data_IF_324042635080
#
_entry.id   IF_324042635080
#
_cell.length_a   1.000
_cell.length_b   1.000
_cell.length_c   1.000
_cell.angle_alpha   90.00
_cell.angle_beta   90.00
_cell.angle_gamma   90.00
#
_symmetry.space_group_name_H-M   'P 1'
#
loop_
_entity.id
_entity.type
_entity.pdbx_description
1 polymer ?
2 non-polymer ?
3 water ?
#
# COMPACT_ATOMS: atom_id res chain seq x y z
N UNK A 29 8.48 11.36 -12.85
CA UNK A 29 9.07 12.53 -12.20
C UNK A 29 8.00 13.33 -11.45
N UNK A 30 7.00 13.83 -12.19
CA UNK A 30 5.91 14.57 -11.57
C UNK A 30 5.20 13.71 -10.52
N UNK A 31 4.84 12.48 -10.88
CA UNK A 31 4.21 11.60 -9.91
C UNK A 31 5.16 11.29 -8.75
N UNK A 32 6.47 11.22 -9.03
CA UNK A 32 7.43 10.89 -7.98
C UNK A 32 7.38 11.91 -6.84
N UNK A 33 7.41 13.20 -7.18
CA UNK A 33 7.32 14.22 -6.15
C UNK A 33 6.01 14.17 -5.39
N UNK A 34 4.90 13.96 -6.09
CA UNK A 34 3.61 13.81 -5.43
C UNK A 34 3.68 12.68 -4.41
N UNK A 35 4.26 11.55 -4.80
CA UNK A 35 4.30 10.41 -3.90
C UNK A 35 5.30 10.57 -2.78
N UNK A 36 6.41 11.27 -3.02
CA UNK A 36 7.35 11.53 -1.93
C UNK A 36 6.73 12.45 -0.89
N UNK A 37 5.95 13.45 -1.33
CA UNK A 37 5.24 14.28 -0.35
C UNK A 37 4.14 13.47 0.34
N UNK A 38 3.46 12.60 -0.40
CA UNK A 38 2.43 11.73 0.18
C UNK A 38 3.00 10.87 1.30
N UNK A 39 4.17 10.27 1.06
CA UNK A 39 4.76 9.32 2.00
C UNK A 39 5.56 9.99 3.12
N UNK A 40 6.20 11.14 2.84
CA UNK A 40 7.20 11.70 3.73
C UNK A 40 7.01 13.18 4.01
N UNK A 41 5.97 13.81 3.47
CA UNK A 41 5.78 15.23 3.61
C UNK A 41 4.92 15.56 4.81
N UNK A 42 4.63 16.85 4.99
CA UNK A 42 3.71 17.24 6.07
C UNK A 42 2.27 16.90 5.69
N UNK A 43 1.43 16.85 6.71
CA UNK A 43 0.03 16.58 6.47
C UNK A 43 -0.64 17.73 5.74
N UNK A 44 -1.77 17.42 5.13
CA UNK A 44 -2.63 18.39 4.48
C UNK A 44 -4.03 18.27 5.05
N UNK A 45 -4.70 19.42 5.23
CA UNK A 45 -6.07 19.47 5.75
C UNK A 45 -6.19 18.74 7.08
N UNK A 46 -5.10 18.71 7.85
CA UNK A 46 -5.06 18.03 9.14
C UNK A 46 -5.30 16.52 9.05
N UNK A 47 -5.14 15.93 7.86
CA UNK A 47 -5.30 14.49 7.69
C UNK A 47 -4.00 13.78 8.06
N UNK A 48 -4.01 12.75 8.91
CA UNK A 48 -2.77 12.08 9.28
C UNK A 48 -2.11 11.41 8.08
N UNK A 49 -0.78 11.27 8.17
CA UNK A 49 -0.05 10.52 7.14
C UNK A 49 -0.70 9.17 6.93
N UNK A 50 -0.98 8.86 5.66
CA UNK A 50 -1.79 7.68 5.34
C UNK A 50 -1.01 6.38 5.49
N UNK A 51 0.18 6.26 4.90
CA UNK A 51 0.96 5.03 5.13
C UNK A 51 1.12 4.71 6.60
N UNK A 52 1.46 5.71 7.42
CA UNK A 52 1.59 5.47 8.85
C UNK A 52 0.26 5.08 9.48
N UNK A 53 -0.83 5.78 9.13
CA UNK A 53 -2.14 5.45 9.68
C UNK A 53 -2.52 4.02 9.34
N UNK A 54 -2.23 3.58 8.11
CA UNK A 54 -2.58 2.22 7.71
C UNK A 54 -1.82 1.19 8.53
N UNK A 55 -0.50 1.38 8.69
CA UNK A 55 0.31 0.42 9.42
C UNK A 55 -0.01 0.44 10.92
N UNK A 56 -0.38 1.60 11.46
CA UNK A 56 -0.84 1.63 12.85
C UNK A 56 -2.04 0.70 13.03
N UNK A 57 -2.98 0.72 12.08
CA UNK A 57 -4.14 -0.15 12.16
C UNK A 57 -3.75 -1.61 11.98
N UNK A 58 -2.86 -1.91 11.04
CA UNK A 58 -2.39 -3.29 10.88
C UNK A 58 -1.79 -3.81 12.17
N UNK A 59 -0.93 -3.02 12.80
CA UNK A 59 -0.22 -3.46 14.00
C UNK A 59 -1.14 -3.57 15.20
N UNK A 60 -2.25 -2.81 15.21
CA UNK A 60 -3.23 -2.93 16.27
C UNK A 60 -4.04 -4.22 16.19
N UNK A 61 -3.99 -4.93 15.06
CA UNK A 61 -4.79 -6.13 14.87
C UNK A 61 -3.98 -7.39 14.59
N UNK A 62 -2.66 -7.28 14.42
CA UNK A 62 -1.83 -8.44 14.15
C UNK A 62 -1.55 -9.19 15.46
N UNK A 63 -1.99 -10.44 15.53
CA UNK A 63 -1.81 -11.29 16.69
C UNK A 63 -0.78 -12.39 16.48
N UNK A 64 -0.12 -12.41 15.33
CA UNK A 64 0.88 -13.42 15.02
C UNK A 64 2.28 -12.97 15.40
N UNK A 65 3.26 -13.66 14.80
CA UNK A 65 4.67 -13.38 15.04
C UNK A 65 5.14 -12.26 14.11
N UNK A 66 6.33 -11.73 14.41
CA UNK A 66 6.81 -10.54 13.73
C UNK A 66 8.08 -10.78 12.94
N UNK A 67 8.17 -11.94 12.29
CA UNK A 67 9.34 -12.28 11.52
C UNK A 67 9.43 -11.59 10.17
N UNK A 68 8.33 -11.57 9.42
CA UNK A 68 8.43 -11.20 8.01
C UNK A 68 7.14 -10.54 7.52
N UNK A 69 7.26 -9.37 6.90
CA UNK A 69 6.12 -8.70 6.31
C UNK A 69 6.40 -8.34 4.85
N UNK A 70 5.32 -8.24 4.08
CA UNK A 70 5.36 -7.92 2.66
C UNK A 70 4.47 -6.71 2.39
N UNK A 71 5.01 -5.73 1.66
CA UNK A 71 4.32 -4.48 1.32
C UNK A 71 4.20 -4.46 -0.21
N UNK A 72 2.99 -4.74 -0.72
CA UNK A 72 2.75 -4.84 -2.15
C UNK A 72 2.24 -3.51 -2.70
N UNK A 73 2.86 -3.04 -3.78
CA UNK A 73 2.60 -1.68 -4.22
C UNK A 73 3.18 -0.67 -3.26
N UNK A 74 4.40 -0.92 -2.80
CA UNK A 74 5.02 -0.13 -1.74
C UNK A 74 5.35 1.31 -2.15
N UNK A 75 5.33 1.62 -3.44
CA UNK A 75 5.67 2.96 -3.95
C UNK A 75 7.01 3.39 -3.35
N UNK A 76 7.10 4.55 -2.70
CA UNK A 76 8.38 5.08 -2.21
C UNK A 76 8.69 4.65 -0.79
N UNK A 77 7.86 3.80 -0.17
CA UNK A 77 8.33 2.99 0.94
C UNK A 77 7.88 3.32 2.36
N UNK A 78 7.05 4.35 2.59
CA UNK A 78 6.76 4.72 3.98
C UNK A 78 6.16 3.57 4.77
N UNK A 79 5.23 2.82 4.17
CA UNK A 79 4.62 1.71 4.89
C UNK A 79 5.62 0.62 5.21
N UNK A 80 6.61 0.41 4.33
CA UNK A 80 7.63 -0.60 4.59
C UNK A 80 8.52 -0.17 5.75
N UNK A 81 8.94 1.09 5.77
CA UNK A 81 9.75 1.58 6.89
C UNK A 81 8.98 1.55 8.19
N UNK A 82 7.66 1.83 8.16
CA UNK A 82 6.87 1.74 9.38
C UNK A 82 6.76 0.29 9.86
N UNK A 83 6.55 -0.65 8.94
CA UNK A 83 6.50 -2.05 9.31
C UNK A 83 7.83 -2.52 9.89
N UNK A 84 8.95 -1.97 9.39
CA UNK A 84 10.28 -2.38 9.84
C UNK A 84 10.55 -1.99 11.29
N UNK A 85 9.75 -1.10 11.88
CA UNK A 85 9.91 -0.81 13.30
C UNK A 85 9.54 -2.01 14.16
N UNK A 86 8.73 -2.93 13.62
CA UNK A 86 8.24 -4.08 14.37
C UNK A 86 8.66 -5.44 13.82
N UNK A 87 8.86 -5.56 12.51
CA UNK A 87 9.13 -6.85 11.87
C UNK A 87 10.62 -7.02 11.59
N UNK A 88 11.10 -8.28 11.68
CA UNK A 88 12.54 -8.52 11.50
C UNK A 88 12.98 -8.29 10.05
N UNK A 89 12.09 -8.53 9.08
CA UNK A 89 12.37 -8.36 7.67
C UNK A 89 11.10 -7.85 7.01
N UNK A 90 11.25 -6.84 6.16
CA UNK A 90 10.15 -6.29 5.37
C UNK A 90 10.58 -6.22 3.92
N UNK A 91 9.77 -6.81 3.03
CA UNK A 91 10.00 -6.81 1.59
C UNK A 91 8.97 -5.88 0.96
N UNK A 92 9.44 -4.88 0.22
CA UNK A 92 8.56 -3.97 -0.51
C UNK A 92 8.71 -4.19 -2.01
N UNK A 93 7.57 -4.35 -2.68
CA UNK A 93 7.54 -4.64 -4.11
C UNK A 93 6.68 -3.61 -4.83
N UNK A 94 7.20 -3.08 -5.93
CA UNK A 94 6.43 -2.15 -6.76
C UNK A 94 6.87 -2.34 -8.21
N UNK A 95 5.98 -2.03 -9.14
CA UNK A 95 6.31 -2.14 -10.55
C UNK A 95 7.24 -1.03 -11.02
N UNK A 96 7.29 0.10 -10.32
CA UNK A 96 8.03 1.28 -10.79
C UNK A 96 9.47 1.22 -10.30
N UNK A 97 10.42 1.16 -11.26
CA UNK A 97 11.83 1.20 -10.87
C UNK A 97 12.20 2.53 -10.24
N UNK A 98 11.61 3.63 -10.72
CA UNK A 98 11.89 4.94 -10.15
C UNK A 98 11.48 5.00 -8.69
N UNK A 99 10.31 4.43 -8.37
CA UNK A 99 9.87 4.38 -6.98
C UNK A 99 10.77 3.50 -6.13
N UNK A 100 11.11 2.32 -6.64
CA UNK A 100 11.96 1.38 -5.90
C UNK A 100 13.34 1.99 -5.64
N UNK A 101 13.91 2.65 -6.65
CA UNK A 101 15.21 3.31 -6.47
C UNK A 101 15.14 4.40 -5.41
N UNK A 102 14.01 5.11 -5.31
CA UNK A 102 13.89 6.14 -4.27
C UNK A 102 13.82 5.51 -2.88
N UNK A 103 13.02 4.45 -2.72
CA UNK A 103 12.94 3.79 -1.43
C UNK A 103 14.31 3.25 -1.01
N UNK A 104 15.06 2.68 -1.95
CA UNK A 104 16.37 2.14 -1.62
C UNK A 104 17.34 3.26 -1.23
N UNK A 105 17.30 4.40 -1.93
CA UNK A 105 18.16 5.52 -1.54
C UNK A 105 17.83 5.96 -0.12
N UNK A 106 16.55 6.02 0.22
CA UNK A 106 16.18 6.42 1.57
C UNK A 106 16.71 5.40 2.58
N UNK A 107 16.58 4.11 2.28
CA UNK A 107 17.07 3.07 3.19
C UNK A 107 18.57 3.19 3.39
N UNK A 108 19.31 3.49 2.33
CA UNK A 108 20.77 3.46 2.40
C UNK A 108 21.38 4.78 2.84
N UNK A 109 20.80 5.90 2.41
CA UNK A 109 21.37 7.21 2.74
C UNK A 109 20.62 7.92 3.86
N UNK A 110 19.38 7.52 4.12
CA UNK A 110 18.59 8.13 5.17
C UNK A 110 17.80 9.36 4.77
N UNK A 111 18.03 9.86 3.56
CA UNK A 111 17.39 11.09 3.11
C UNK A 111 17.43 11.13 1.59
N UNK A 112 16.54 11.95 1.03
CA UNK A 112 16.66 12.27 -0.38
C UNK A 112 16.00 13.61 -0.59
N UNK A 113 16.26 14.22 -1.74
CA UNK A 113 15.63 15.48 -2.10
C UNK A 113 14.81 15.31 -3.37
N UNK A 114 13.77 16.14 -3.51
CA UNK A 114 12.84 16.02 -4.62
C UNK A 114 12.19 17.37 -4.86
N UNK A 115 11.54 17.52 -6.00
CA UNK A 115 10.82 18.74 -6.32
C UNK A 115 9.32 18.49 -6.26
N UNK A 116 8.58 19.53 -5.87
CA UNK A 116 7.12 19.54 -5.96
C UNK A 116 6.70 20.76 -6.76
N UNK A 117 5.51 20.66 -7.38
CA UNK A 117 4.98 21.77 -8.16
C UNK A 117 4.28 22.78 -7.26
N UNK A 118 4.65 24.05 -7.42
CA UNK A 118 3.90 25.12 -6.76
C UNK A 118 2.76 25.61 -7.66
N UNK A 119 3.11 26.09 -8.85
CA UNK A 119 2.20 26.70 -9.80
C UNK A 119 2.87 26.66 -11.16
N UNK A 120 2.29 25.91 -12.10
CA UNK A 120 2.85 25.84 -13.43
C UNK A 120 4.26 25.27 -13.39
N UNK A 121 5.22 26.04 -13.94
CA UNK A 121 6.61 25.64 -13.95
C UNK A 121 7.35 26.06 -12.69
N UNK A 122 6.70 26.75 -11.76
CA UNK A 122 7.33 27.15 -10.51
C UNK A 122 7.31 25.94 -9.56
N UNK A 123 8.50 25.55 -9.09
CA UNK A 123 8.67 24.34 -8.29
C UNK A 123 9.48 24.67 -7.05
N UNK A 124 9.48 23.73 -6.10
CA UNK A 124 10.17 23.91 -4.83
C UNK A 124 10.82 22.61 -4.39
N UNK A 125 12.08 22.68 -3.97
CA UNK A 125 12.82 21.48 -3.60
C UNK A 125 12.56 21.16 -2.12
N UNK A 126 12.41 19.88 -1.82
CA UNK A 126 12.04 19.38 -0.49
C UNK A 126 12.94 18.20 -0.12
N UNK A 127 12.95 17.84 1.16
CA UNK A 127 13.72 16.71 1.67
C UNK A 127 12.81 15.71 2.37
N UNK A 128 13.03 14.43 2.10
CA UNK A 128 12.47 13.34 2.89
C UNK A 128 13.59 12.80 3.77
N UNK A 129 13.30 12.62 5.06
CA UNK A 129 14.32 12.32 6.06
C UNK A 129 13.81 11.24 7.01
N UNK A 130 14.40 10.04 6.93
CA UNK A 130 13.97 8.94 7.77
C UNK A 130 14.27 9.20 9.24
N UNK A 131 15.39 9.84 9.54
CA UNK A 131 15.74 10.10 10.94
C UNK A 131 14.72 10.99 11.62
N UNK A 132 14.25 12.03 10.92
CA UNK A 132 13.24 12.91 11.48
C UNK A 132 11.93 12.20 11.78
N UNK A 133 11.68 11.05 11.13
CA UNK A 133 10.47 10.29 11.32
C UNK A 133 10.68 9.07 12.20
N UNK A 134 11.88 8.93 12.79
CA UNK A 134 12.21 7.80 13.65
C UNK A 134 12.20 6.47 12.91
N UNK A 135 12.58 6.50 11.63
CA UNK A 135 12.57 5.33 10.77
C UNK A 135 13.95 4.86 10.34
N UNK A 136 15.01 5.63 10.66
CA UNK A 136 16.33 5.25 10.17
C UNK A 136 16.91 4.06 10.90
N UNK A 137 16.63 3.92 12.20
CA UNK A 137 17.31 2.89 12.98
C UNK A 137 17.00 1.49 12.48
N UNK A 138 15.83 1.28 11.88
CA UNK A 138 15.40 -0.03 11.41
C UNK A 138 15.33 -0.13 9.88
N UNK A 139 15.80 0.89 9.16
CA UNK A 139 15.72 0.86 7.70
C UNK A 139 16.48 -0.32 7.10
N UNK A 140 17.51 -0.81 7.80
CA UNK A 140 18.26 -1.94 7.28
C UNK A 140 17.49 -3.24 7.24
N UNK A 141 16.31 -3.27 7.85
CA UNK A 141 15.47 -4.47 7.81
C UNK A 141 14.61 -4.55 6.55
N UNK A 142 14.62 -3.50 5.72
CA UNK A 142 13.85 -3.49 4.48
C UNK A 142 14.68 -3.97 3.30
N UNK A 143 13.98 -4.49 2.29
CA UNK A 143 14.55 -4.76 0.98
C UNK A 143 13.48 -4.44 -0.03
N UNK A 144 13.81 -3.58 -0.99
CA UNK A 144 12.87 -3.13 -2.01
C UNK A 144 13.26 -3.72 -3.35
N UNK A 145 12.27 -4.20 -4.11
CA UNK A 145 12.54 -4.81 -5.40
C UNK A 145 11.40 -4.53 -6.37
N UNK A 146 11.75 -4.45 -7.65
CA UNK A 146 10.74 -4.32 -8.69
C UNK A 146 10.03 -5.65 -8.85
N UNK A 147 8.71 -5.60 -9.00
CA UNK A 147 7.93 -6.81 -9.16
C UNK A 147 6.51 -6.49 -9.53
N UNK A 148 5.79 -7.51 -9.98
CA UNK A 148 4.43 -7.38 -10.47
C UNK A 148 3.51 -8.11 -9.49
N UNK A 149 2.65 -7.35 -8.82
CA UNK A 149 1.80 -7.93 -7.79
C UNK A 149 0.83 -8.96 -8.32
N UNK A 150 0.58 -8.97 -9.63
CA UNK A 150 -0.31 -9.97 -10.22
C UNK A 150 0.42 -11.25 -10.61
N UNK A 151 1.74 -11.28 -10.49
CA UNK A 151 2.56 -12.44 -10.87
C UNK A 151 3.87 -12.42 -10.10
N UNK A 152 3.78 -12.69 -8.79
CA UNK A 152 4.93 -12.61 -7.91
C UNK A 152 5.84 -13.82 -8.09
N UNK A 153 7.13 -13.64 -7.79
CA UNK A 153 8.09 -14.73 -7.94
C UNK A 153 7.72 -15.91 -7.06
N UNK A 154 7.95 -17.13 -7.55
CA UNK A 154 7.60 -18.32 -6.77
C UNK A 154 8.58 -18.62 -5.65
N UNK A 155 9.63 -17.79 -5.51
CA UNK A 155 10.65 -17.91 -4.48
C UNK A 155 10.38 -17.00 -3.28
N UNK A 156 9.26 -16.27 -3.29
CA UNK A 156 9.02 -15.24 -2.29
C UNK A 156 8.77 -15.77 -0.88
N UNK A 157 8.38 -17.04 -0.73
CA UNK A 157 8.10 -17.55 0.59
C UNK A 157 6.76 -17.07 1.13
N UNK A 158 6.63 -17.15 2.45
CA UNK A 158 5.40 -16.83 3.17
C UNK A 158 5.69 -15.73 4.19
N UNK A 159 4.63 -15.11 4.67
CA UNK A 159 4.75 -13.91 5.49
C UNK A 159 3.80 -13.97 6.67
N UNK A 160 4.18 -13.26 7.73
CA UNK A 160 3.29 -13.07 8.87
C UNK A 160 2.25 -11.99 8.61
N UNK A 161 2.56 -11.03 7.75
CA UNK A 161 1.68 -9.91 7.48
C UNK A 161 1.93 -9.43 6.06
N UNK A 162 0.85 -9.13 5.34
CA UNK A 162 0.91 -8.55 4.01
C UNK A 162 0.04 -7.30 4.00
N UNK A 163 0.60 -6.19 3.52
CA UNK A 163 -0.11 -4.94 3.32
C UNK A 163 -0.17 -4.61 1.84
N UNK A 164 -1.36 -4.28 1.34
CA UNK A 164 -1.53 -3.87 -0.06
C UNK A 164 -2.36 -2.60 -0.03
N UNK A 165 -1.67 -1.45 0.00
CA UNK A 165 -2.34 -0.17 0.11
C UNK A 165 -2.60 0.47 -1.25
N UNK A 166 -3.85 0.88 -1.46
CA UNK A 166 -4.25 1.59 -2.68
C UNK A 166 -3.81 0.85 -3.95
N UNK A 167 -3.93 -0.47 -3.94
CA UNK A 167 -3.39 -1.29 -5.01
C UNK A 167 -4.45 -1.99 -5.87
N UNK A 168 -5.46 -2.61 -5.23
CA UNK A 168 -6.33 -3.54 -5.94
C UNK A 168 -7.04 -2.87 -7.12
N UNK A 169 -7.47 -1.62 -6.96
CA UNK A 169 -8.19 -0.92 -8.03
C UNK A 169 -7.27 -0.37 -9.11
N UNK A 170 -5.97 -0.66 -9.04
CA UNK A 170 -5.03 -0.24 -10.07
C UNK A 170 -4.40 -1.44 -10.78
N UNK A 171 -4.91 -2.66 -10.54
CA UNK A 171 -4.30 -3.85 -11.11
C UNK A 171 -5.07 -4.32 -12.32
N UNK A 172 -4.36 -4.83 -13.35
CA UNK A 172 -5.06 -5.33 -14.53
C UNK A 172 -5.71 -6.69 -14.33
N UNK A 173 -5.31 -7.45 -13.32
CA UNK A 173 -5.84 -8.79 -13.08
C UNK A 173 -6.02 -9.00 -11.58
N UNK A 174 -7.05 -8.38 -11.00
CA UNK A 174 -7.24 -8.51 -9.55
C UNK A 174 -7.42 -9.94 -9.08
N UNK A 175 -8.10 -10.77 -9.87
CA UNK A 175 -8.28 -12.16 -9.47
C UNK A 175 -6.95 -12.90 -9.37
N UNK A 176 -6.04 -12.66 -10.33
CA UNK A 176 -4.72 -13.30 -10.27
C UNK A 176 -3.95 -12.85 -9.05
N UNK A 177 -4.05 -11.56 -8.70
CA UNK A 177 -3.42 -11.05 -7.49
C UNK A 177 -3.95 -11.77 -6.25
N UNK A 178 -5.29 -11.83 -6.11
CA UNK A 178 -5.88 -12.41 -4.91
C UNK A 178 -5.61 -13.90 -4.80
N UNK A 179 -5.49 -14.59 -5.94
CA UNK A 179 -5.28 -16.04 -5.93
C UNK A 179 -3.97 -16.43 -5.25
N UNK A 180 -2.99 -15.53 -5.17
CA UNK A 180 -1.72 -15.82 -4.54
C UNK A 180 -1.78 -15.73 -3.01
N UNK A 181 -2.76 -14.99 -2.47
CA UNK A 181 -2.66 -14.57 -1.08
C UNK A 181 -2.80 -15.68 -0.04
N UNK A 182 -3.72 -16.64 -0.20
CA UNK A 182 -3.75 -17.74 0.79
C UNK A 182 -2.40 -18.41 0.95
N UNK A 183 -1.67 -18.59 -0.15
CA UNK A 183 -0.38 -19.27 -0.07
C UNK A 183 0.72 -18.38 0.51
N UNK A 184 0.55 -17.06 0.46
CA UNK A 184 1.59 -16.14 0.90
C UNK A 184 1.48 -15.76 2.38
N UNK A 185 0.36 -16.04 3.04
CA UNK A 185 0.17 -15.70 4.45
C UNK A 185 0.15 -16.96 5.29
N UNK A 186 1.01 -17.01 6.32
CA UNK A 186 1.02 -18.12 7.26
C UNK A 186 -0.28 -18.13 8.05
N UNK A 187 -0.77 -19.32 8.41
CA UNK A 187 -1.95 -19.39 9.28
C UNK A 187 -1.73 -18.57 10.54
N UNK A 188 -2.74 -17.77 10.90
CA UNK A 188 -2.62 -16.84 12.00
C UNK A 188 -2.10 -15.47 11.62
N UNK A 189 -1.62 -15.30 10.39
CA UNK A 189 -1.12 -14.02 9.93
C UNK A 189 -2.25 -13.09 9.52
N UNK A 190 -1.86 -11.89 9.11
CA UNK A 190 -2.80 -10.83 8.79
C UNK A 190 -2.57 -10.28 7.39
N UNK A 191 -3.66 -10.10 6.64
CA UNK A 191 -3.66 -9.43 5.34
C UNK A 191 -4.47 -8.15 5.48
N UNK A 192 -3.91 -7.02 5.04
CA UNK A 192 -4.61 -5.74 5.07
C UNK A 192 -4.65 -5.19 3.65
N UNK A 193 -5.86 -4.93 3.16
CA UNK A 193 -6.09 -4.33 1.85
C UNK A 193 -6.78 -3.00 2.08
N UNK A 194 -6.27 -1.94 1.45
CA UNK A 194 -6.98 -0.66 1.44
C UNK A 194 -7.24 -0.22 0.01
N UNK A 195 -8.39 0.42 -0.21
CA UNK A 195 -8.71 0.89 -1.54
C UNK A 195 -9.86 1.88 -1.51
N UNK A 196 -9.82 2.92 -2.36
CA UNK A 196 -11.01 3.74 -2.58
C UNK A 196 -11.95 3.15 -3.63
N UNK A 197 -11.59 2.05 -4.26
CA UNK A 197 -12.44 1.37 -5.23
C UNK A 197 -12.76 2.27 -6.44
N UNK A 198 -11.73 2.91 -6.98
CA UNK A 198 -11.84 3.73 -8.18
C UNK A 198 -11.65 2.82 -9.39
N UNK A 199 -12.76 2.30 -9.91
CA UNK A 199 -12.72 1.33 -10.99
C UNK A 199 -12.69 2.07 -12.33
N UNK A 200 -11.68 1.77 -13.14
CA UNK A 200 -11.47 2.46 -14.41
C UNK A 200 -10.98 1.46 -15.45
N UNK A 201 -11.54 1.48 -16.66
CA UNK A 201 -11.03 0.58 -17.72
C UNK A 201 -9.55 0.77 -18.02
N UNK A 202 -9.01 1.98 -17.81
CA UNK A 202 -7.60 2.21 -18.05
C UNK A 202 -6.71 1.39 -17.13
N UNK A 203 -7.24 0.95 -15.99
CA UNK A 203 -6.47 0.16 -15.03
C UNK A 203 -6.88 -1.30 -14.99
N UNK A 204 -8.17 -1.58 -15.09
CA UNK A 204 -8.70 -2.95 -15.05
C UNK A 204 -9.75 -3.13 -16.14
N UNK A 205 -9.54 -4.06 -17.07
CA UNK A 205 -10.58 -4.38 -18.05
C UNK A 205 -11.90 -4.72 -17.35
N UNK A 206 -13.00 -4.20 -17.90
CA UNK A 206 -14.30 -4.38 -17.26
C UNK A 206 -14.60 -5.84 -16.98
N UNK A 207 -14.26 -6.73 -17.92
CA UNK A 207 -14.55 -8.14 -17.72
C UNK A 207 -13.83 -8.73 -16.52
N UNK A 208 -12.83 -8.03 -16.00
CA UNK A 208 -12.04 -8.52 -14.88
C UNK A 208 -12.40 -7.87 -13.56
N UNK A 209 -13.30 -6.90 -13.54
CA UNK A 209 -13.70 -6.29 -12.28
C UNK A 209 -14.25 -7.35 -11.33
N UNK A 210 -13.86 -7.28 -10.06
CA UNK A 210 -14.41 -8.19 -9.06
C UNK A 210 -15.60 -7.60 -8.31
N UNK A 211 -15.91 -6.34 -8.55
CA UNK A 211 -17.07 -5.71 -7.96
C UNK A 211 -17.33 -4.40 -8.67
N UNK A 212 -18.30 -3.66 -8.15
CA UNK A 212 -18.68 -2.40 -8.76
C UNK A 212 -19.67 -2.54 -9.89
N UNK A 213 -20.56 -3.52 -9.82
CA UNK A 213 -21.55 -3.74 -10.87
C UNK A 213 -22.71 -4.52 -10.28
N UNK A 214 -23.78 -4.63 -11.06
CA UNK A 214 -24.91 -5.45 -10.67
C UNK A 214 -24.83 -6.81 -11.34
N UNK A 215 -25.34 -7.83 -10.64
CA UNK A 215 -25.41 -9.19 -11.16
C UNK A 215 -26.74 -9.77 -10.70
N UNK A 216 -27.65 -10.00 -11.65
CA UNK A 216 -29.02 -10.45 -11.34
C UNK A 216 -29.78 -9.44 -10.49
N UNK A 217 -29.69 -8.17 -10.86
CA UNK A 217 -30.35 -7.13 -10.09
C UNK A 217 -29.85 -6.94 -8.69
N UNK A 218 -28.74 -7.58 -8.32
CA UNK A 218 -28.13 -7.44 -7.01
C UNK A 218 -26.81 -6.69 -7.14
N UNK A 219 -26.57 -5.69 -6.31
CA UNK A 219 -25.26 -5.02 -6.34
C UNK A 219 -24.17 -5.97 -5.86
N UNK A 220 -23.04 -5.94 -6.56
CA UNK A 220 -21.84 -6.65 -6.14
C UNK A 220 -20.81 -5.58 -5.88
N UNK A 221 -20.54 -5.30 -4.60
CA UNK A 221 -19.54 -4.32 -4.22
C UNK A 221 -18.15 -4.93 -4.30
N UNK A 222 -17.14 -4.08 -4.44
CA UNK A 222 -15.76 -4.56 -4.39
C UNK A 222 -15.52 -5.41 -3.15
N UNK A 223 -16.10 -5.01 -2.02
CA UNK A 223 -15.87 -5.78 -0.80
C UNK A 223 -16.49 -7.18 -0.92
N UNK A 224 -17.65 -7.29 -1.58
CA UNK A 224 -18.21 -8.61 -1.86
C UNK A 224 -17.28 -9.44 -2.73
N UNK A 225 -16.67 -8.81 -3.73
CA UNK A 225 -15.70 -9.51 -4.56
C UNK A 225 -14.51 -9.99 -3.75
N UNK A 226 -14.00 -9.15 -2.86
CA UNK A 226 -12.89 -9.58 -2.00
C UNK A 226 -13.29 -10.79 -1.15
N UNK A 227 -14.50 -10.77 -0.57
CA UNK A 227 -14.93 -11.91 0.24
C UNK A 227 -15.03 -13.17 -0.60
N UNK A 228 -15.58 -13.07 -1.81
CA UNK A 228 -15.72 -14.23 -2.66
C UNK A 228 -14.37 -14.88 -2.95
N UNK A 229 -13.35 -14.07 -3.21
CA UNK A 229 -12.05 -14.61 -3.59
C UNK A 229 -11.22 -15.05 -2.40
N UNK A 230 -11.44 -14.47 -1.22
CA UNK A 230 -10.54 -14.70 -0.09
C UNK A 230 -11.08 -15.67 0.96
N UNK A 231 -12.42 -15.77 1.11
CA UNK A 231 -12.99 -16.69 2.09
C UNK A 231 -13.05 -18.09 1.51
N UNK A 232 -12.95 -19.14 2.33
CA UNK A 232 -12.77 -19.15 3.79
C UNK A 232 -11.31 -19.19 4.21
N UNK A 233 -10.35 -19.19 3.26
CA UNK A 233 -8.94 -19.18 3.64
C UNK A 233 -8.62 -18.02 4.58
N UNK A 234 -9.28 -16.88 4.37
CA UNK A 234 -9.16 -15.73 5.24
C UNK A 234 -10.51 -15.47 5.88
N UNK A 235 -10.48 -14.90 7.08
CA UNK A 235 -11.68 -14.47 7.78
C UNK A 235 -11.63 -12.95 7.92
N UNK A 236 -12.65 -12.27 7.41
CA UNK A 236 -12.70 -10.82 7.53
C UNK A 236 -12.92 -10.43 8.98
N UNK A 237 -12.06 -9.54 9.49
CA UNK A 237 -12.18 -9.00 10.85
C UNK A 237 -13.13 -7.81 10.78
N UNK A 238 -14.37 -8.01 11.18
CA UNK A 238 -15.36 -6.97 11.02
C UNK A 238 -15.30 -5.97 12.17
N UNK A 239 -15.67 -4.70 11.91
CA UNK A 239 -16.09 -4.14 10.63
C UNK A 239 -14.91 -3.61 9.83
N UNK A 240 -15.10 -3.35 8.54
CA UNK A 240 -14.10 -2.59 7.80
C UNK A 240 -14.07 -1.17 8.36
N UNK A 241 -13.02 -0.43 8.01
CA UNK A 241 -12.77 0.90 8.53
C UNK A 241 -12.42 1.86 7.39
N UNK A 242 -12.92 3.09 7.48
CA UNK A 242 -12.53 4.14 6.55
C UNK A 242 -11.23 4.79 7.02
N UNK A 243 -10.29 4.97 6.10
CA UNK A 243 -9.02 5.68 6.35
C UNK A 243 -8.83 6.73 5.27
N UNK A 244 -8.88 8.02 5.60
CA UNK A 244 -8.74 9.05 4.58
C UNK A 244 -7.29 9.32 4.22
N UNK A 245 -7.11 9.93 3.04
CA UNK A 245 -5.78 10.31 2.59
C UNK A 245 -5.86 11.53 1.68
N UNK A 246 -4.74 12.25 1.58
CA UNK A 246 -4.65 13.45 0.76
C UNK A 246 -3.37 13.36 -0.07
N UNK A 247 -3.51 13.50 -1.39
CA UNK A 247 -2.37 13.60 -2.30
C UNK A 247 -2.30 15.03 -2.83
N UNK A 248 -1.11 15.61 -2.73
CA UNK A 248 -0.85 16.99 -3.15
C UNK A 248 -0.41 16.99 -4.61
N UNK A 249 -1.11 17.77 -5.45
CA UNK A 249 -0.75 17.92 -6.85
C UNK A 249 -0.06 19.26 -7.13
N UNK A 250 -0.53 20.33 -6.50
CA UNK A 250 0.10 21.65 -6.55
C UNK A 250 -0.04 22.29 -5.18
N UNK A 251 0.42 23.53 -5.04
CA UNK A 251 0.16 24.23 -3.78
C UNK A 251 -1.32 24.23 -3.44
N UNK A 252 -2.19 24.28 -4.47
CA UNK A 252 -3.61 24.51 -4.26
C UNK A 252 -4.49 23.29 -4.53
N UNK A 253 -4.06 22.34 -5.36
CA UNK A 253 -4.92 21.25 -5.82
C UNK A 253 -4.53 19.94 -5.16
N UNK A 254 -5.53 19.23 -4.60
CA UNK A 254 -5.30 17.99 -3.87
C UNK A 254 -6.39 16.99 -4.22
N UNK A 255 -6.03 15.70 -4.10
CA UNK A 255 -7.01 14.63 -4.03
C UNK A 255 -7.25 14.32 -2.55
N UNK A 256 -8.51 14.21 -2.14
CA UNK A 256 -8.87 13.91 -0.76
C UNK A 256 -9.88 12.77 -0.81
N UNK A 257 -9.45 11.58 -0.38
CA UNK A 257 -10.18 10.36 -0.67
C UNK A 257 -10.30 9.52 0.59
N UNK A 258 -11.39 8.76 0.68
CA UNK A 258 -11.64 7.91 1.84
C UNK A 258 -11.50 6.45 1.39
N UNK A 259 -10.37 5.83 1.71
CA UNK A 259 -10.17 4.43 1.39
C UNK A 259 -10.92 3.55 2.40
N UNK A 260 -11.32 2.36 1.96
CA UNK A 260 -11.84 1.34 2.86
C UNK A 260 -10.72 0.36 3.17
N UNK A 261 -10.46 0.15 4.46
CA UNK A 261 -9.48 -0.81 4.92
C UNK A 261 -10.19 -2.09 5.36
N UNK A 262 -9.75 -3.21 4.81
CA UNK A 262 -10.29 -4.51 5.20
C UNK A 262 -9.15 -5.37 5.73
N UNK A 263 -9.38 -5.91 6.93
CA UNK A 263 -8.37 -6.75 7.63
C UNK A 263 -8.83 -8.21 7.64
N UNK A 264 -7.90 -9.11 7.33
CA UNK A 264 -8.26 -10.51 7.10
C UNK A 264 -7.26 -11.40 7.83
N UNK A 265 -7.78 -12.28 8.69
CA UNK A 265 -6.93 -13.25 9.38
C UNK A 265 -6.83 -14.53 8.54
N UNK A 266 -5.62 -15.02 8.35
CA UNK A 266 -5.44 -16.31 7.67
C UNK A 266 -5.86 -17.44 8.60
N UNK A 267 -6.84 -18.23 8.17
CA UNK A 267 -7.30 -19.37 8.92
C UNK A 267 -6.33 -20.55 8.82
X LIG B 1 -5.33 6.92 -5.33
X LIG B 1 -6.73 7.26 -5.40
X LIG B 1 -4.70 7.07 -6.72
X LIG B 1 -4.79 8.43 -7.18
X LIG C 1 2.59 -20.09 -8.65
X LIG C 1 2.61 -21.31 -9.40
X LIG C 1 3.97 -19.45 -8.75
X LIG C 1 4.38 -19.41 -10.11
X LIG D 1 -3.87 21.76 2.43
X LIG D 1 -3.41 21.81 3.79
X LIG D 1 -3.65 23.13 1.77
X LIG D 1 -3.94 24.16 2.70
#
# INVERSE_FOLDING_TARGET
MGSSHHHHHHSSGLVPRGSHMTDNPYETDELLGQYLDFHYGPGHFDVPNYPKACIEQALAHHTGTTGRALDLGCAVGRSSFELARRFDEVIGIDLSRRFIDSATRLAEQGQLQYQVTLEGELIERRTADLAALELSNTAGRTRFQVGDACALDDTLGRFDLIFAGNLIDRLPDPAAFLAQLPALVRPGGLLMITSPYTLLPEFTPRERWIGGFERNGQPVRMLDGLRHHLEPDFVLLEPTRDIPFVIRETTRKYQHTVAEASLWRRA
EDO C1 O1 C2 O2
EDO C1 O1 C2 O2
EDO C1 O1 C2 O2
#
